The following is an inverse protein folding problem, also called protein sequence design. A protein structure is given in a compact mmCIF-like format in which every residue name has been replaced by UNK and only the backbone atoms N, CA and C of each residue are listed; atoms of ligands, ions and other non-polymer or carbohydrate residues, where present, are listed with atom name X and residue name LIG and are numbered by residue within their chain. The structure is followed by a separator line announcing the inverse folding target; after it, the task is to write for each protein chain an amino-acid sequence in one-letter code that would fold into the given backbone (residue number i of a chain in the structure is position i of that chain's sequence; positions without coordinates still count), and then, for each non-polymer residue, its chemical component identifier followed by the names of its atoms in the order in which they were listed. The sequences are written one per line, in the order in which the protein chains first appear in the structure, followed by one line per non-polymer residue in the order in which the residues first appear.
data_IF_161590340422
#
_entry.id   IF_161590340422
#
_cell.length_a   1.000
_cell.length_b   1.000
_cell.length_c   1.000
_cell.angle_alpha   90.00
_cell.angle_beta   90.00
_cell.angle_gamma   90.00
#
_symmetry.space_group_name_H-M   'P 1'
#
loop_
_entity.id
_entity.type
_entity.pdbx_description
1 polymer ?
#
# COMPACT_ATOMS: atom_id res chain seq x y z
N UNK A 1 -18.99 14.37 -4.42
CA UNK A 1 -18.05 13.14 -3.93
C UNK A 1 -16.84 14.13 -3.14
N UNK A 2 -16.63 15.52 -3.09
CA UNK A 2 -15.50 16.29 -2.61
C UNK A 2 -16.13 16.71 -1.36
N UNK A 3 -17.24 16.88 -0.97
CA UNK A 3 -18.13 17.06 0.30
C UNK A 3 -17.75 16.11 1.14
N UNK A 4 -17.96 14.99 0.95
CA UNK A 4 -17.80 13.73 1.88
C UNK A 4 -16.34 13.74 2.80
N UNK A 5 -15.57 13.72 1.32
CA UNK A 5 -14.05 13.69 2.17
C UNK A 5 -13.72 14.73 2.88
N UNK A 6 -13.93 15.67 2.77
CA UNK A 6 -13.57 17.03 3.24
C UNK A 6 -14.27 16.97 4.58
N UNK A 7 -15.29 16.10 4.71
CA UNK A 7 -15.82 16.41 6.41
C UNK A 7 -15.31 15.32 7.03
N UNK A 8 -15.02 14.10 6.14
CA UNK A 8 -14.06 12.71 7.08
C UNK A 8 -12.96 12.98 7.38
N UNK A 9 -12.11 14.10 6.74
CA UNK A 9 -10.76 14.35 7.24
C UNK A 9 -11.11 15.18 8.66
N UNK A 10 -11.88 16.65 8.10
CA UNK A 10 -12.04 17.31 9.82
C UNK A 10 -12.16 16.85 10.71
N UNK A 11 -13.48 15.32 10.77
CA UNK A 11 -13.62 14.58 11.91
C UNK A 11 -12.33 13.89 12.40
N UNK A 12 -11.00 13.44 11.72
CA UNK A 12 -9.95 12.81 12.11
C UNK A 12 -8.81 13.55 13.10
N UNK A 13 -9.26 14.89 12.48
CA UNK A 13 -7.88 16.34 13.06
C UNK A 13 -7.67 16.02 14.97
N UNK A 14 -8.79 15.48 15.43
CA UNK A 14 -8.39 15.41 16.93
C UNK A 14 -8.17 13.71 17.26
N UNK A 15 -8.28 13.29 16.54
CA UNK A 15 -8.45 11.25 16.76
C UNK A 15 -7.07 11.17 16.83
N UNK A 16 -6.70 9.74 17.53
CA UNK A 16 -5.22 9.14 17.16
C UNK A 16 -5.43 8.58 15.98
N UNK A 17 -4.05 8.47 15.44
CA UNK A 17 -3.84 7.94 13.53
C UNK A 17 -4.21 6.36 14.18
N UNK A 18 -4.74 6.34 12.99
CA UNK A 18 -5.18 4.76 12.78
C UNK A 18 -4.32 3.99 12.20
N UNK A 19 -3.17 3.20 12.67
CA UNK A 19 -1.96 2.62 12.24
C UNK A 19 -2.54 1.76 10.83
N UNK A 20 -3.42 0.90 10.88
CA UNK A 20 -4.59 -0.01 10.52
C UNK A 20 -4.74 0.20 8.81
N UNK A 21 -5.09 1.61 8.81
CA UNK A 21 -5.44 2.25 7.73
C UNK A 21 -4.68 2.31 6.40
N UNK A 22 -5.28 2.09 5.57
CA UNK A 22 -4.52 1.54 4.07
C UNK A 22 -4.97 3.34 3.24
N UNK A 23 -3.57 4.13 2.76
CA UNK A 23 -4.04 5.33 1.86
C UNK A 23 -4.42 4.69 0.57
N UNK A 24 -4.34 3.68 0.02
CA UNK A 24 -3.85 2.98 -1.47
C UNK A 24 -5.03 1.87 -1.28
N UNK A 25 -5.56 1.99 -2.77
CA UNK A 25 -6.29 0.38 -3.07
C UNK A 25 -5.56 -0.64 -3.44
N UNK A 26 -5.77 -1.72 -2.81
CA UNK A 26 -4.96 -2.75 -2.83
C UNK A 26 -4.64 -3.48 -4.26
N UNK A 27 -5.46 -3.06 -4.99
CA UNK A 27 -5.21 -3.25 -6.67
C UNK A 27 -3.88 -2.52 -7.34
N UNK A 28 -3.43 -1.90 -6.53
CA UNK A 28 -2.23 -1.10 -7.30
C UNK A 28 -1.30 -1.59 -7.35
N UNK A 29 -0.45 -1.73 -8.77
CA UNK A 29 0.83 -2.49 -9.13
C UNK A 29 1.61 -1.22 -8.95
N UNK A 30 2.20 -0.63 -7.39
CA UNK A 30 3.45 -0.17 -6.72
C UNK A 30 3.47 0.01 -5.38
N UNK A 31 4.60 0.03 -4.96
CA UNK A 31 4.81 -0.14 -3.67
C UNK A 31 5.07 1.37 -3.18
N UNK A 32 4.75 1.60 -1.67
CA UNK A 32 4.61 2.72 -0.96
C UNK A 32 5.39 2.61 0.08
N UNK A 33 6.08 3.88 0.52
CA UNK A 33 6.95 4.36 1.76
C UNK A 33 5.74 5.31 2.17
N UNK A 34 5.63 5.19 3.48
CA UNK A 34 4.85 6.05 4.67
C UNK A 34 6.05 6.62 5.57
N UNK A 35 6.88 7.83 5.48
CA UNK A 35 7.79 8.54 6.45
C UNK A 35 7.15 9.18 7.33
N UNK A 36 5.71 9.20 7.93
CA UNK A 36 5.37 9.70 8.96
C UNK A 36 4.64 8.57 9.68
N UNK A 37 4.55 7.37 9.37
CA UNK A 37 4.55 5.91 9.90
C UNK A 37 5.57 5.32 10.04
N UNK A 38 6.42 5.38 9.26
CA UNK A 38 8.02 4.79 9.29
C UNK A 38 7.30 3.33 8.84
N UNK A 39 6.18 2.97 7.90
CA UNK A 39 5.01 1.83 7.04
C UNK A 39 5.87 1.98 5.52
N UNK A 40 6.36 0.63 5.11
CA UNK A 40 5.93 -0.43 4.22
C UNK A 40 4.75 -0.41 3.51
N UNK A 41 4.03 -0.66 2.26
CA UNK A 41 3.39 -0.97 1.94
C UNK A 41 3.46 -1.75 0.90
N UNK A 42 3.28 -3.31 0.33
CA UNK A 42 3.21 -3.70 -0.52
C UNK A 42 1.60 -4.74 -0.99
N UNK A 43 0.82 -3.72 -2.18
CA UNK A 43 -0.10 -3.90 -2.07
C UNK A 43 -0.75 -5.02 -3.32
N UNK A 44 -1.32 -5.56 -2.58
CA UNK A 44 -2.06 -7.39 -3.50
C UNK A 44 -1.27 -7.15 -5.32
N UNK A 45 -1.81 -5.74 -5.78
CA UNK A 45 -1.53 -5.57 -7.32
C UNK A 45 -0.30 -5.67 -7.80
N UNK A 46 0.64 -5.49 -6.81
CA UNK A 46 2.53 -5.70 -7.21
C UNK A 46 3.07 -7.31 -7.22
N UNK A 47 1.88 -8.04 -5.62
CA UNK A 47 2.32 -9.34 -5.88
C UNK A 47 2.05 -10.73 -7.11
N UNK A 48 2.46 -10.62 -8.22
CA UNK A 48 1.99 -10.85 -9.37
C UNK A 48 3.25 -10.66 -10.27
N UNK A 49 3.67 -11.53 -11.15
CA UNK A 49 4.35 -11.68 -12.47
C UNK A 49 4.42 -10.08 -12.66
N UNK A 50 5.60 -9.47 -13.22
CA UNK A 50 7.06 -10.37 -13.07
C UNK A 50 7.51 -10.41 -11.88
N UNK A 51 6.97 -9.11 -10.99
CA UNK A 51 7.73 -9.20 -9.52
C UNK A 51 7.54 -10.14 -8.42
N UNK A 52 6.47 -10.92 -8.22
CA UNK A 52 6.17 -12.08 -7.08
C UNK A 52 5.74 -13.01 -7.49
N UNK A 53 6.17 -14.68 -7.58
CA UNK A 53 5.22 -15.44 -7.14
C UNK A 53 5.78 -16.91 -6.75
N UNK A 54 4.69 -17.60 -6.16
CA UNK A 54 5.14 -18.51 -5.20
C UNK A 54 5.33 -19.70 -5.55
N UNK A 55 5.86 -20.15 -6.72
CA UNK A 55 6.45 -21.13 -7.46
C UNK A 55 7.29 -20.67 -8.67
N UNK A 56 8.19 -19.97 -8.38
CA UNK A 56 9.28 -19.14 -9.22
C UNK A 56 10.54 -19.68 -8.26
N UNK A 57 11.62 -19.83 -8.81
CA UNK A 57 12.76 -19.91 -8.36
C UNK A 57 12.94 -18.57 -7.29
N UNK A 58 13.40 -18.50 -6.04
CA UNK A 58 13.87 -17.43 -5.28
C UNK A 58 14.84 -16.32 -5.39
N UNK A 59 15.33 -16.31 -6.59
CA UNK A 59 16.31 -15.62 -6.99
C UNK A 59 15.54 -14.79 -7.98
N UNK A 60 14.32 -14.98 -8.85
CA UNK A 60 13.49 -14.38 -9.54
C UNK A 60 12.67 -13.44 -8.12
N UNK A 61 12.32 -13.93 -7.27
CA UNK A 61 11.49 -13.05 -7.02
C UNK A 61 12.35 -12.01 -5.89
N UNK A 62 13.40 -12.27 -5.40
CA UNK A 62 14.97 -11.39 -5.26
C UNK A 62 14.62 -9.94 -6.02
N UNK A 63 15.03 -10.58 -7.22
CA UNK A 63 15.60 -9.58 -8.58
C UNK A 63 14.29 -8.83 -8.62
N UNK A 64 12.83 -9.06 -8.12
CA UNK A 64 12.25 -7.95 -8.67
C UNK A 64 11.89 -7.74 -10.29
N UNK A 65 12.41 -8.77 -11.21
CA UNK A 65 12.59 -8.53 -12.45
C UNK A 65 12.19 -10.07 -13.09
N UNK A 66 11.86 -10.15 -14.61
CA UNK A 66 12.28 -11.30 -15.02
C UNK A 66 12.98 -10.40 -16.43
#
# INVERSE_FOLDING_TARGET
MLHITTKRNLRSLRQPIDRTTWEFPPVIVNAFYNPSLNDICFPAGILQLPFFHKDVPKYLNYGGEY
#
